data_IF_637237806568
#
_entry.id   IF_637237806568
#
_cell.length_a   1.000
_cell.length_b   1.000
_cell.length_c   1.000
_cell.angle_alpha   90.00
_cell.angle_beta   90.00
_cell.angle_gamma   90.00
#
_symmetry.space_group_name_H-M   'P 1'
#
loop_
_entity.id
_entity.type
_entity.pdbx_description
1 polymer ?
#
# COMPACT_ATOMS: atom_id res chain seq x y z
N UNK A 1 -3.53 32.22 -8.24
CA UNK A 1 -3.93 31.14 -8.86
C UNK A 1 -2.90 30.52 -7.65
N UNK A 2 -3.50 29.34 -7.15
CA UNK A 2 -2.85 28.69 -6.04
C UNK A 2 -1.89 28.16 -6.87
N UNK A 3 -0.23 27.72 -6.27
CA UNK A 3 0.75 26.80 -6.85
C UNK A 3 0.25 25.22 -6.87
N UNK A 4 -0.76 24.78 -5.98
CA UNK A 4 -1.20 23.58 -5.51
C UNK A 4 -2.55 23.32 -6.81
N UNK A 5 -2.24 21.84 -7.11
CA UNK A 5 -3.00 20.96 -7.83
C UNK A 5 -4.05 20.21 -6.90
N UNK A 6 -5.35 20.14 -7.33
CA UNK A 6 -6.28 19.36 -7.01
C UNK A 6 -5.86 18.18 -6.20
N UNK A 7 -4.98 17.54 -6.23
CA UNK A 7 -4.19 15.78 -6.27
C UNK A 7 -3.74 16.22 -4.73
N UNK A 8 -2.59 17.42 -5.08
CA UNK A 8 -1.55 17.72 -4.26
C UNK A 8 -2.58 18.26 -2.80
N UNK A 9 -3.82 19.17 -3.16
CA UNK A 9 -4.68 19.77 -1.88
C UNK A 9 -5.29 18.30 -1.48
N UNK A 10 -5.69 17.69 -1.97
CA UNK A 10 -6.06 16.18 -1.32
C UNK A 10 -5.52 15.20 -0.25
N UNK A 11 -4.02 14.86 -1.15
CA UNK A 11 -3.13 14.20 -0.61
C UNK A 11 -2.43 15.52 0.55
N UNK A 12 -2.18 16.71 0.81
CA UNK A 12 -2.07 17.68 2.40
C UNK A 12 -3.71 17.49 2.86
N UNK A 13 -4.79 17.88 2.85
CA UNK A 13 -5.86 17.30 3.45
C UNK A 13 -6.27 16.07 4.20
N UNK A 14 -5.94 14.72 3.64
CA UNK A 14 -5.66 13.49 4.58
C UNK A 14 -4.69 13.02 5.22
N UNK A 15 -3.86 13.37 4.96
CA UNK A 15 -2.51 13.11 5.47
C UNK A 15 -2.38 13.73 6.32
N UNK A 16 -2.45 15.18 6.49
CA UNK A 16 -1.92 16.39 7.77
C UNK A 16 -3.02 15.26 8.51
N UNK A 17 -4.63 15.25 8.88
CA UNK A 17 -5.24 14.55 9.87
C UNK A 17 -4.75 13.09 10.13
N UNK A 18 -4.55 12.50 9.13
CA UNK A 18 -3.90 11.05 9.72
C UNK A 18 -2.88 11.18 10.42
N UNK A 19 -1.81 12.14 10.27
CA UNK A 19 -0.46 12.33 11.21
C UNK A 19 -1.10 13.28 12.52
N UNK A 20 -2.18 13.42 12.36
CA UNK A 20 -2.54 14.53 13.83
C UNK A 20 -3.30 12.98 14.50
N UNK A 21 -4.24 12.22 13.66
CA UNK A 21 -4.72 11.46 14.01
C UNK A 21 -3.49 10.43 15.15
N UNK A 22 -2.10 10.03 14.23
CA UNK A 22 -1.34 9.36 14.67
C UNK A 22 -0.60 9.87 16.08
N UNK A 23 -0.32 10.80 16.01
CA UNK A 23 0.39 11.62 16.85
C UNK A 23 -0.35 12.03 18.38
N UNK A 24 -2.13 12.58 18.12
CA UNK A 24 -2.75 12.33 18.80
C UNK A 24 -3.05 10.74 19.63
N UNK A 25 -3.03 10.09 19.15
CA UNK A 25 -3.40 8.95 19.57
C UNK A 25 -2.19 8.00 20.33
N UNK A 26 -0.72 8.26 19.42
CA UNK A 26 0.27 8.17 20.38
C UNK A 26 0.29 8.92 21.74
N UNK A 27 0.59 10.22 22.06
CA UNK A 27 -0.02 10.92 23.09
C UNK A 27 -0.95 10.33 24.21
N UNK A 28 -1.81 10.26 23.25
CA UNK A 28 -2.92 10.23 24.51
C UNK A 28 -3.69 8.96 24.89
N UNK A 29 -3.11 7.50 24.11
CA UNK A 29 -3.30 6.16 24.67
C UNK A 29 -2.44 5.47 25.50
N UNK A 30 -2.58 5.71 27.05
CA UNK A 30 -1.72 4.97 27.89
C UNK A 30 -1.07 3.51 27.46
N UNK A 31 -1.72 3.17 26.37
CA UNK A 31 -1.53 0.98 26.00
C UNK A 31 -0.98 1.40 24.21
N UNK A 32 0.54 1.94 24.13
CA UNK A 32 0.41 1.78 23.29
C UNK A 32 0.44 -0.01 21.78
N UNK A 33 0.46 -0.65 22.54
CA UNK A 33 -0.19 -2.16 21.53
C UNK A 33 -1.63 -2.22 21.48
N UNK A 34 -2.64 -1.33 22.24
CA UNK A 34 -4.04 -1.29 21.80
C UNK A 34 -3.84 -0.11 20.25
N UNK A 35 -2.84 0.75 20.54
CA UNK A 35 -3.04 1.59 18.80
C UNK A 35 -2.46 0.26 17.78
N UNK A 36 -1.53 -0.36 17.95
CA UNK A 36 -1.35 -1.32 17.17
C UNK A 36 -1.69 -2.55 17.03
N UNK A 37 -3.41 -2.40 17.83
CA UNK A 37 -4.09 -4.11 17.54
C UNK A 37 -4.62 -4.11 16.42
N UNK A 38 -5.19 -5.27 15.83
CA UNK A 38 -5.90 -5.22 14.24
C UNK A 38 -7.47 -4.99 14.73
N UNK A 39 -7.52 -4.09 13.60
CA UNK A 39 -8.86 -3.23 13.77
C UNK A 39 -8.67 -1.77 14.45
N UNK A 40 -7.52 -1.18 14.75
CA UNK A 40 -7.27 -0.40 15.59
C UNK A 40 -6.98 1.38 13.84
N UNK A 41 -6.07 2.16 14.93
CA UNK A 41 -6.05 3.35 14.59
C UNK A 41 -4.80 3.22 13.04
N UNK A 42 -4.08 2.01 13.27
CA UNK A 42 -3.24 2.41 11.91
C UNK A 42 -3.60 1.73 10.47
N UNK A 43 -4.12 0.72 10.97
CA UNK A 43 -5.20 -0.13 9.88
C UNK A 43 -6.41 0.87 9.46
N UNK A 44 -6.94 1.55 10.17
CA UNK A 44 -7.83 2.58 9.41
C UNK A 44 -7.06 3.74 8.90
N UNK A 45 -6.26 4.43 9.06
CA UNK A 45 -5.52 5.44 8.61
C UNK A 45 -4.57 4.99 7.02
N UNK A 46 -3.86 3.60 7.14
CA UNK A 46 -3.75 2.67 6.10
C UNK A 46 -4.77 2.38 4.82
N UNK A 47 -5.76 2.43 5.47
CA UNK A 47 -6.99 2.43 4.83
C UNK A 47 -7.40 4.02 4.09
N UNK A 48 -7.10 4.86 4.94
CA UNK A 48 -7.52 6.19 4.71
C UNK A 48 -6.82 6.70 3.54
N UNK A 49 -5.52 6.37 3.61
CA UNK A 49 -3.98 6.67 2.73
C UNK A 49 -4.57 5.98 1.75
N UNK A 50 -4.46 5.03 1.01
CA UNK A 50 -4.56 4.04 0.15
C UNK A 50 -6.33 4.55 -0.72
N UNK A 51 -7.32 4.45 0.32
CA UNK A 51 -8.55 5.69 -0.50
C UNK A 51 -7.96 6.95 -0.95
N UNK A 52 -7.28 7.54 -0.40
CA UNK A 52 -6.45 8.66 -1.03
C UNK A 52 -6.14 8.67 -1.92
N UNK A 53 -5.31 7.92 -2.31
CA UNK A 53 -4.36 7.44 -3.50
C UNK A 53 -5.24 7.17 -4.77
N UNK A 54 -6.39 6.51 -4.61
CA UNK A 54 -7.50 6.37 -5.29
C UNK A 54 -8.37 7.64 -6.00
N UNK A 55 -8.48 8.38 -4.99
CA UNK A 55 -8.97 9.83 -5.38
C UNK A 55 -8.06 10.86 -5.70
N UNK A 56 -6.73 10.91 -5.61
CA UNK A 56 -5.34 11.57 -6.28
C UNK A 56 -5.29 11.51 -7.37
N UNK A 57 -5.62 9.89 -7.87
CA UNK A 57 -5.79 9.67 -9.29
C UNK A 57 -6.43 9.52 -10.49
N UNK A 58 -7.60 9.81 -9.88
CA UNK A 58 -9.33 10.13 -10.11
C UNK A 58 -8.88 11.95 -10.48
N UNK A 59 -8.28 12.50 -9.49
CA UNK A 59 -7.89 13.86 -9.35
C UNK A 59 -6.97 14.41 -10.74
N UNK A 60 -5.80 13.41 -10.78
CA UNK A 60 -5.19 13.68 -11.88
C UNK A 60 -5.48 13.87 -13.38
N UNK A 61 -6.29 12.59 -13.13
CA UNK A 61 -6.45 11.85 -15.02
C UNK A 61 -8.54 11.85 -15.06
N UNK A 62 -8.69 12.70 -14.28
CA UNK A 62 -10.45 12.78 -14.55
C UNK A 62 -10.52 10.96 -14.92
N UNK A 63 -11.61 11.51 -16.07
CA UNK A 63 -12.49 10.02 -16.78
C UNK A 63 -11.34 8.81 -17.71
N UNK A 64 -10.67 9.83 -18.27
CA UNK A 64 -9.04 8.95 -18.96
C UNK A 64 -8.54 8.02 -17.53
N UNK A 65 -8.87 7.72 -16.23
CA UNK A 65 -7.90 7.44 -15.20
C UNK A 65 -8.07 6.07 -15.63
N UNK A 66 -9.64 5.41 -16.21
CA UNK A 66 -9.87 4.21 -16.11
C UNK A 66 -9.38 3.66 -17.52
N UNK A 67 -8.19 3.94 -18.20
CA UNK A 67 -8.00 3.33 -19.52
C UNK A 67 -6.82 2.58 -18.54
N UNK A 68 -6.05 3.65 -17.33
CA UNK A 68 -5.03 3.03 -16.31
C UNK A 68 -5.57 2.15 -15.35
N UNK A 69 -7.04 1.66 -15.09
CA UNK A 69 -7.39 1.39 -14.04
C UNK A 69 -7.12 0.58 -13.15
N UNK A 70 -5.96 -0.61 -13.45
CA UNK A 70 -5.10 -1.33 -12.69
C UNK A 70 -4.14 -0.69 -11.44
N UNK A 71 -3.90 0.52 -11.65
CA UNK A 71 -3.72 1.03 -10.66
C UNK A 71 -4.41 1.56 -9.52
N UNK A 72 -5.96 2.00 -9.70
CA UNK A 72 -6.62 2.20 -8.81
C UNK A 72 -7.31 0.63 -8.01
N UNK A 73 -7.07 -0.03 -8.77
CA UNK A 73 -7.54 -1.46 -8.15
C UNK A 73 -6.16 -2.15 -7.21
N UNK A 74 -5.14 -2.14 -8.14
CA UNK A 74 -4.34 -2.05 -6.48
C UNK A 74 -4.37 -1.43 -5.51
N UNK A 75 -4.72 -0.25 -5.41
CA UNK A 75 -4.64 0.73 -4.13
C UNK A 75 -6.34 -0.14 -3.45
N UNK A 76 -6.89 -0.05 -3.91
CA UNK A 76 -8.38 -0.79 -3.61
C UNK A 76 -8.07 -2.78 -3.07
N UNK A 77 -7.29 -3.11 -3.94
CA UNK A 77 -6.94 -4.16 -3.11
C UNK A 77 -6.12 -4.09 -1.86
N UNK A 78 -5.27 -3.30 -2.15
CA UNK A 78 -4.56 -3.04 -0.59
C UNK A 78 -5.75 -3.03 0.39
N UNK A 79 -6.28 -1.86 0.02
CA UNK A 79 -7.36 -1.62 1.43
C UNK A 79 -7.81 -2.51 2.04
N UNK A 80 -8.59 -3.19 0.61
CA UNK A 80 -9.03 -4.52 0.94
C UNK A 80 -8.33 -6.07 2.15
N UNK A 81 -7.09 -5.41 1.78
CA UNK A 81 -6.28 -6.44 2.48
C UNK A 81 -6.16 -5.85 3.86
N UNK A 82 -5.97 -4.59 4.29
CA UNK A 82 -5.73 -4.34 5.48
C UNK A 82 -6.89 -4.33 6.37
N UNK A 83 -8.20 -4.15 5.57
CA UNK A 83 -9.88 -4.29 6.33
C UNK A 83 -9.95 -5.64 6.52
N UNK A 84 -8.85 -6.52 6.37
CA UNK A 84 -9.40 -7.95 6.49
C UNK A 84 -10.17 -8.79 5.43
N UNK A 85 -10.89 -8.30 4.10
CA UNK A 85 -11.36 -8.85 3.67
C UNK A 85 -11.29 -10.05 3.34
N UNK A 86 -10.69 -10.30 2.80
CA UNK A 86 -10.00 -11.94 2.70
C UNK A 86 -10.35 -12.77 3.85
N UNK A 87 -10.37 -12.54 4.91
CA UNK A 87 -11.39 -13.36 6.24
C UNK A 87 -12.81 -13.28 6.51
N UNK A 88 -12.97 -12.00 6.25
CA UNK A 88 -14.67 -11.59 5.94
C UNK A 88 -15.26 -12.39 4.59
N UNK A 89 -14.95 -12.64 3.63
CA UNK A 89 -15.39 -13.08 2.07
C UNK A 89 -15.10 -14.71 2.63
N UNK A 90 -14.46 -15.28 2.93
CA UNK A 90 -14.59 -16.97 3.07
C UNK A 90 -14.32 -17.26 4.78
N UNK A 91 -15.00 -18.41 4.88
CA UNK A 91 -14.68 -18.82 6.75
C UNK A 91 -13.61 -18.85 6.78
N UNK A 92 -12.80 -19.44 5.50
CA UNK A 92 -11.47 -20.60 5.66
C UNK A 92 -10.49 -19.25 5.59
N UNK A 93 -10.77 -18.50 4.80
CA UNK A 93 -9.33 -17.39 4.54
C UNK A 93 -9.26 -17.55 2.78
N UNK A 94 -8.98 -16.41 2.13
CA UNK A 94 -9.06 -16.48 0.69
C UNK A 94 -7.78 -17.65 0.21
N UNK A 95 -6.53 -17.04 0.61
CA UNK A 95 -5.56 -17.36 -0.04
C UNK A 95 -5.04 -18.99 1.20
N UNK A 96 -6.01 -19.41 1.69
CA UNK A 96 -5.49 -20.70 2.23
C UNK A 96 -5.98 -22.22 1.35
N UNK A 97 -5.18 -22.72 0.85
CA UNK A 97 -5.18 -23.77 0.03
C UNK A 97 -6.06 -24.85 0.76
N UNK A 98 -6.86 -24.77 2.11
CA UNK A 98 -7.54 -25.28 2.26
C UNK A 98 -8.88 -25.24 2.22
N UNK A 99 -9.26 -23.60 1.78
CA UNK A 99 -10.30 -22.91 0.64
C UNK A 99 -10.88 -23.95 -0.22
N UNK A 100 -9.73 -24.66 -1.18
CA UNK A 100 -10.09 -24.90 -2.23
C UNK A 100 -9.98 -26.50 -2.53
N UNK A 101 -8.87 -26.86 -1.74
CA UNK A 101 -8.72 -28.60 -1.49
C UNK A 101 -10.09 -29.53 -0.20
N UNK A 102 -10.22 -28.68 0.23
CA UNK A 102 -11.17 -29.04 1.16
C UNK A 102 -12.92 -28.80 0.80
N UNK A 103 -13.20 -29.36 1.93
CA UNK A 103 -14.76 -29.05 1.99
C UNK A 103 -15.75 -27.76 1.97
N UNK A 104 -14.67 -26.44 1.83
CA UNK A 104 -15.48 -25.23 1.44
C UNK A 104 -16.44 -25.06 0.79
N UNK A 105 -17.70 -24.46 0.82
CA UNK A 105 -18.83 -23.73 -0.32
C UNK A 105 -18.22 -23.62 -1.48
N UNK A 106 -18.96 -24.00 -2.43
CA UNK A 106 -18.65 -24.01 -3.90
C UNK A 106 -18.58 -22.35 -4.04
N UNK A 107 -18.96 -21.61 -3.84
CA UNK A 107 -19.50 -20.08 -3.24
C UNK A 107 -18.26 -19.66 -3.04
N UNK A 108 -17.41 -19.71 -1.56
CA UNK A 108 -16.26 -19.74 -1.34
C UNK A 108 -15.14 -19.77 -1.87
N UNK A 109 -15.54 -20.94 -2.51
CA UNK A 109 -14.02 -21.46 -3.58
C UNK A 109 -14.11 -20.56 -5.12
N UNK A 110 -15.19 -19.90 -5.30
CA UNK A 110 -15.25 -19.26 -7.03
C UNK A 110 -14.43 -17.98 -6.45
N UNK A 111 -15.96 -17.08 -5.33
CA UNK A 111 -14.93 -15.85 -4.65
C UNK A 111 -13.91 -15.70 -4.18
N UNK A 112 -12.62 -16.93 -3.91
CA UNK A 112 -11.43 -17.14 -3.84
C UNK A 112 -10.79 -17.04 -5.11
N UNK A 113 -11.12 -17.80 -5.56
CA UNK A 113 -10.40 -18.17 -6.85
C UNK A 113 -10.49 -16.73 -8.29
N UNK A 114 -11.40 -16.17 -7.88
CA UNK A 114 -12.25 -14.71 -8.62
C UNK A 114 -11.12 -13.48 -8.23
N UNK A 115 -10.98 -13.82 -6.58
CA UNK A 115 -9.99 -12.38 -6.45
C UNK A 115 -8.63 -12.47 -6.10
N UNK A 116 -8.56 -13.85 -6.75
CA UNK A 116 -6.80 -14.12 -7.01
C UNK A 116 -6.72 -13.94 -8.31
N UNK A 117 -8.03 -14.35 -9.08
CA UNK A 117 -7.25 -14.10 -10.66
C UNK A 117 -7.44 -12.42 -11.31
N UNK A 118 -8.16 -11.81 -10.66
CA UNK A 118 -8.24 -10.09 -10.27
C UNK A 118 -7.01 -9.64 -10.03
N UNK A 119 -6.90 -10.03 -8.94
CA UNK A 119 -4.91 -9.55 -8.13
C UNK A 119 -3.84 -10.00 -9.37
N UNK A 120 -4.16 -11.03 -9.85
CA UNK A 120 -2.76 -11.23 -10.73
C UNK A 120 -3.23 -10.73 -12.32
N UNK A 121 -4.41 -10.08 -12.75
CA UNK A 121 -4.35 -9.38 -13.83
C UNK A 121 -4.15 -8.35 -13.30
N UNK A 122 -4.54 -7.51 -12.59
CA UNK A 122 -4.02 -6.29 -11.85
C UNK A 122 -2.16 -6.27 -11.89
N UNK A 123 -1.56 -6.76 -11.31
CA UNK A 123 -0.51 -7.18 -11.77
C UNK A 123 0.47 -7.12 -12.41
N UNK A 124 -0.41 -8.01 -13.52
CA UNK A 124 0.40 -8.30 -15.27
C UNK A 124 -0.36 -7.13 -15.96
N UNK A 125 -0.94 -6.23 -15.73
CA UNK A 125 -1.16 -5.10 -16.85
C UNK A 125 -0.60 -4.22 -16.10
N UNK A 126 0.10 -3.75 -14.66
CA UNK A 126 1.16 -3.35 -14.14
C UNK A 126 2.78 -3.33 -14.84
N UNK A 127 2.66 -4.62 -14.97
CA UNK A 127 3.94 -5.13 -15.56
C UNK A 127 4.13 -4.70 -16.75
N UNK A 128 3.23 -5.12 -17.32
CA UNK A 128 3.35 -4.79 -18.93
C UNK A 128 2.73 -3.75 -19.25
N UNK A 129 2.19 -2.23 -18.75
CA UNK A 129 1.97 -1.54 -18.95
C UNK A 129 2.46 -0.10 -18.41
N UNK A 130 2.99 -0.31 -17.25
CA UNK A 130 3.74 0.72 -16.30
C UNK A 130 4.75 0.26 -15.94
N UNK A 131 5.13 -0.67 -15.57
CA UNK A 131 6.08 -1.10 -15.49
C UNK A 131 7.56 -0.37 -16.65
N UNK A 132 7.61 -0.37 -17.49
CA UNK A 132 8.91 0.37 -18.38
C UNK A 132 8.76 1.49 -18.27
N UNK A 133 7.42 2.45 -18.36
CA UNK A 133 7.35 3.84 -18.22
C UNK A 133 7.84 4.28 -16.42
N UNK A 134 7.68 3.93 -15.86
CA UNK A 134 8.10 4.11 -14.66
C UNK A 134 9.93 3.62 -14.48
N UNK A 135 9.99 2.47 -14.96
CA UNK A 135 11.84 1.99 -15.05
C UNK A 135 12.66 3.19 -15.58
N UNK A 136 11.90 4.03 -16.55
CA UNK A 136 12.44 5.07 -17.14
C UNK A 136 12.83 6.25 -16.22
N UNK A 137 11.33 6.88 -15.84
CA UNK A 137 11.09 7.76 -14.81
C UNK A 137 12.42 7.51 -13.72
N UNK A 138 12.38 5.94 -13.48
CA UNK A 138 13.13 5.93 -11.83
C UNK A 138 14.87 6.01 -12.44
N UNK A 139 15.19 5.48 -13.92
CA UNK A 139 17.10 6.46 -14.21
C UNK A 139 16.80 7.13 -14.31
N UNK A 140 15.85 8.01 -14.52
CA UNK A 140 15.43 9.77 -14.73
C UNK A 140 16.01 9.93 -12.82
N UNK A 141 15.45 10.17 -11.87
CA UNK A 141 15.60 9.94 -10.58
C UNK A 141 14.31 11.15 -10.61
N UNK A 142 13.28 10.65 -11.38
CA UNK A 142 11.54 10.91 -10.88
C UNK A 142 11.77 10.75 -9.77
N UNK A 143 10.60 12.26 -8.82
CA UNK A 143 10.59 12.10 -7.51
C UNK A 143 9.32 10.89 -7.07
N UNK A 144 8.01 10.51 -8.55
CA UNK A 144 7.20 10.32 -8.28
C UNK A 144 7.58 8.31 -7.89
N UNK A 145 8.99 8.42 -9.34
CA UNK A 145 9.29 7.09 -9.65
C UNK A 145 9.97 6.57 -7.95
N UNK A 146 10.67 7.33 -7.46
CA UNK A 146 11.52 7.21 -6.33
C UNK A 146 10.44 6.97 -5.05
N UNK A 147 9.28 7.76 -5.25
CA UNK A 147 8.34 7.16 -3.99
C UNK A 147 7.99 5.91 -4.37
N UNK A 148 7.36 5.29 -5.20
CA UNK A 148 7.06 3.96 -5.57
C UNK A 148 7.95 2.68 -5.40
N UNK A 149 9.30 2.99 -5.54
CA UNK A 149 10.19 2.31 -5.46
C UNK A 149 10.33 1.75 -3.90
N UNK A 150 10.79 3.24 -3.02
CA UNK A 150 10.35 3.16 -1.53
C UNK A 150 9.96 2.50 -0.98
N UNK A 151 7.98 2.50 -1.34
CA UNK A 151 7.35 2.15 -0.79
C UNK A 151 7.48 0.68 -1.24
N UNK A 152 7.53 0.22 -2.36
CA UNK A 152 8.02 -1.31 -2.43
C UNK A 152 8.86 -2.03 -1.65
N UNK A 153 10.08 -1.46 -1.55
CA UNK A 153 10.74 -1.82 -0.67
C UNK A 153 10.82 -1.94 1.19
N UNK A 154 9.51 -0.37 1.41
CA UNK A 154 9.31 -0.71 2.87
C UNK A 154 8.01 -1.79 2.98
N UNK A 155 7.54 -2.24 1.83
CA UNK A 155 6.68 -3.07 2.39
C UNK A 155 6.92 -4.45 2.02
N UNK A 156 8.14 -4.79 1.16
CA UNK A 156 8.62 -5.93 0.97
C UNK A 156 9.83 -5.98 2.73
N UNK A 157 10.34 -5.26 3.29
CA UNK A 157 10.77 -5.10 4.20
C UNK A 157 9.97 -5.68 5.66
N UNK A 158 8.95 -4.83 5.52
CA UNK A 158 7.67 -5.05 6.80
C UNK A 158 7.15 -6.49 6.64
N UNK A 159 7.07 -7.24 5.44
CA UNK A 159 7.20 -8.01 5.27
C UNK A 159 8.22 -8.96 5.83
N UNK A 160 9.28 -8.68 6.11
CA UNK A 160 10.34 -9.56 5.87
C UNK A 160 10.12 -9.97 7.72
N UNK A 161 9.69 -8.79 8.69
CA UNK A 161 9.01 -9.17 10.07
C UNK A 161 7.91 -10.01 10.43
N UNK A 162 6.81 -9.73 9.63
CA UNK A 162 5.95 -11.01 9.38
C UNK A 162 6.19 -12.07 9.69
N UNK A 163 5.50 -12.48 11.39
CA UNK A 163 5.78 -13.66 11.64
C UNK A 163 7.34 -14.09 12.21
N UNK A 164 7.87 -13.00 12.63
CA UNK A 164 9.48 -13.40 12.49
C UNK A 164 9.61 -14.12 13.44
N UNK A 165 8.57 -14.61 14.62
CA UNK A 165 9.22 -15.48 15.43
C UNK A 165 8.94 -16.76 15.18
N UNK A 166 7.50 -17.00 14.38
CA UNK A 166 7.52 -18.11 13.83
C UNK A 166 8.67 -18.87 12.91
N UNK A 167 8.60 -17.77 11.43
CA UNK A 167 9.97 -18.46 10.36
C UNK A 167 11.40 -18.39 11.14
N UNK A 168 11.42 -17.66 12.58
CA UNK A 168 12.81 -18.36 13.17
C UNK A 168 12.53 -19.83 14.25
N UNK A 169 11.60 -19.74 14.75
CA UNK A 169 11.29 -21.32 14.61
C UNK A 169 11.85 -22.18 14.28
N UNK A 170 11.87 -21.95 13.24
CA UNK A 170 12.26 -23.26 11.98
C UNK A 170 13.22 -23.83 12.18
N UNK A 171 14.54 -22.56 12.43
CA UNK A 171 15.91 -22.36 12.59
C UNK A 171 16.24 -22.63 14.00
N UNK A 172 15.42 -23.30 14.74
CA UNK A 172 15.27 -23.28 16.20
C UNK A 172 15.82 -22.12 17.10
N UNK A 173 15.40 -21.02 16.55
CA UNK A 173 15.55 -20.13 17.37
C UNK A 173 14.11 -19.48 18.11
N UNK A 174 14.31 -19.24 18.95
CA UNK A 174 12.75 -18.71 20.07
C UNK A 174 12.98 -17.09 20.24
N UNK A 175 12.08 -16.45 19.16
CA UNK A 175 12.22 -14.71 20.40
C UNK A 175 11.47 -14.82 21.58
N UNK A 176 11.64 -13.77 22.25
CA UNK A 176 10.90 -13.59 23.18
C UNK A 176 9.80 -12.87 22.71
N UNK A 177 8.61 -12.88 23.91
CA UNK A 177 7.48 -12.26 23.23
C UNK A 177 7.40 -11.24 22.95
N UNK A 178 8.34 -10.01 23.28
CA UNK A 178 8.40 -8.82 23.49
C UNK A 178 9.14 -8.36 22.12
N UNK A 179 9.90 -9.29 21.33
CA UNK A 179 10.87 -8.77 20.55
C UNK A 179 9.69 -9.19 19.40
N UNK A 180 9.26 -10.24 18.98
CA UNK A 180 8.12 -10.87 17.92
C UNK A 180 6.83 -9.66 18.21
N UNK A 181 6.03 -9.03 19.50
CA UNK A 181 5.67 -8.04 19.54
C UNK A 181 6.26 -6.82 18.71
N UNK A 182 7.39 -6.38 18.87
CA UNK A 182 8.06 -5.15 18.13
C UNK A 182 8.39 -5.64 16.63
N UNK A 183 8.37 -6.78 16.32
CA UNK A 183 8.56 -6.47 15.10
C UNK A 183 7.32 -7.02 14.31
N UNK A 184 6.39 -6.66 15.18
CA UNK A 184 4.56 -6.99 14.38
C UNK A 184 4.56 -5.04 14.02
N UNK A 185 4.76 -4.58 15.39
CA UNK A 185 4.84 -2.98 15.13
C UNK A 185 5.74 -2.59 13.91
N UNK A 186 6.97 -2.76 13.93
CA UNK A 186 7.44 -2.82 12.73
C UNK A 186 7.03 -2.79 11.39
N UNK A 187 6.87 -3.85 11.35
CA UNK A 187 5.57 -4.27 10.36
C UNK A 187 4.79 -3.16 9.69
N UNK A 188 3.74 -3.17 10.76
CA UNK A 188 2.66 -1.98 10.61
C UNK A 188 3.25 -0.68 10.50
N UNK A 189 4.24 -0.04 10.80
CA UNK A 189 4.99 1.32 10.59
C UNK A 189 5.58 1.16 9.05
N UNK A 190 6.04 0.31 8.80
CA UNK A 190 6.51 0.15 7.39
C UNK A 190 5.71 0.20 6.42
N UNK A 191 4.56 -0.75 6.43
CA UNK A 191 3.61 -0.75 5.40
C UNK A 191 2.43 0.90 5.83
N UNK A 192 2.15 1.45 6.57
CA UNK A 192 1.76 2.75 6.83
C UNK A 192 2.84 3.53 5.97
N UNK A 193 3.74 3.64 6.37
CA UNK A 193 4.81 4.19 5.15
C UNK A 193 4.58 4.29 4.15
N UNK A 194 4.42 2.84 3.79
CA UNK A 194 4.34 2.25 1.87
C UNK A 194 3.56 2.79 1.95
N UNK A 195 1.95 2.58 2.18
CA UNK A 195 0.87 3.42 1.25
C UNK A 195 0.70 5.06 1.61
N UNK A 196 1.31 5.69 2.53
CA UNK A 196 1.73 6.91 2.07
C UNK A 196 2.29 7.10 1.10
N UNK A 197 3.44 6.46 1.03
CA UNK A 197 3.99 6.89 -0.43
C UNK A 197 3.82 6.76 -1.81
N UNK A 198 2.71 5.55 -1.75
CA UNK A 198 1.91 5.11 -3.28
C UNK A 198 1.07 6.97 -3.26
N UNK A 199 0.18 6.95 -2.53
CA UNK A 199 -0.49 8.22 -2.53
C UNK A 199 0.10 9.35 -2.49
N UNK A 200 1.51 9.60 -2.22
CA UNK A 200 2.29 10.82 -2.23
C UNK A 200 2.61 10.50 -4.07
N UNK A 201 2.98 9.38 -4.54
CA UNK A 201 4.09 9.57 -5.62
C UNK A 201 2.74 9.78 -7.11
N UNK A 202 1.47 9.47 -6.80
CA UNK A 202 0.09 9.98 -7.33
C UNK A 202 0.49 11.24 -7.22
N UNK A 203 0.27 12.01 -5.94
CA UNK A 203 0.32 13.60 -5.98
C UNK A 203 0.99 14.61 -6.63
N UNK A 204 2.47 13.62 -6.61
CA UNK A 204 3.42 14.44 -7.20
C UNK A 204 3.76 14.07 -8.90
N UNK A 205 2.87 13.56 -9.64
CA UNK A 205 2.94 13.15 -11.11
C UNK A 205 2.67 14.43 -11.96
N UNK A 206 2.02 15.66 -11.61
CA UNK A 206 1.40 16.94 -12.25
C UNK A 206 2.81 17.22 -11.98
N UNK A 207 3.71 17.21 -10.78
CA UNK A 207 4.64 18.13 -10.94
C UNK A 207 5.99 17.31 -11.64
N UNK A 208 6.43 16.32 -12.08
CA UNK A 208 6.88 15.54 -12.97
C UNK A 208 6.75 16.24 -14.39
N UNK A 209 5.33 15.62 -14.86
CA UNK A 209 5.10 16.46 -15.96
C UNK A 209 5.01 17.12 -16.39
N UNK A 210 5.00 18.65 -15.65
CA UNK A 210 5.71 20.07 -16.02
C UNK A 210 6.92 19.77 -16.03
N UNK A 211 7.58 19.50 -15.32
CA UNK A 211 8.99 19.76 -15.57
C UNK A 211 9.90 19.30 -16.90
N UNK A 212 9.51 18.15 -17.69
CA UNK A 212 10.00 17.49 -18.75
C UNK A 212 11.04 16.66 -18.49
N UNK A 213 11.64 15.77 -19.40
CA UNK A 213 13.07 15.23 -19.54
C UNK A 213 13.88 16.20 -19.04
N UNK A 214 14.77 16.34 -17.81
CA UNK A 214 15.98 17.10 -17.96
C UNK A 214 16.88 17.18 -19.18
N UNK A 215 16.78 17.83 -19.97
CA UNK A 215 18.31 17.52 -21.10
C UNK A 215 19.49 17.87 -20.40
N UNK A 216 20.26 16.63 -20.42
CA UNK A 216 21.50 16.92 -19.98
C UNK A 216 23.15 17.83 -20.07
N UNK A 217 23.36 18.25 -18.99
CA UNK A 217 24.23 19.22 -18.73
C UNK A 217 25.15 19.09 -19.71
N UNK A 218 24.95 20.21 -20.65
CA UNK A 218 26.33 20.47 -22.05
C UNK A 218 27.48 20.36 -21.07
N UNK A 219 28.34 19.32 -21.38
CA UNK A 219 29.33 19.51 -20.77
C UNK A 219 30.65 20.71 -21.65
N UNK A 220 30.08 22.07 -21.66
CA UNK A 220 31.49 23.07 -22.02
C UNK A 220 33.05 22.75 -21.07
#
# INVERSE_FOLDING_TARGET
MSPWTLAQRLAAFVTLPAMILLGVGWFWLDDPALFLKEGHTVETVSVLLLLQGVLCWFAVHGREGWREWQIPALLVLFAAREMDFDKRLTDSGLLKLRTYTGDAPLDDKLLGAGAILFSLLVIWRILRRNAPGWWRALRQGQPYALAILLAAALTVAGKTLDGLGRKLLDFGITLAPHLDARAGQAEEWLELAAWWLLGLSIALLPAARAQGPRAAPTRD
#
